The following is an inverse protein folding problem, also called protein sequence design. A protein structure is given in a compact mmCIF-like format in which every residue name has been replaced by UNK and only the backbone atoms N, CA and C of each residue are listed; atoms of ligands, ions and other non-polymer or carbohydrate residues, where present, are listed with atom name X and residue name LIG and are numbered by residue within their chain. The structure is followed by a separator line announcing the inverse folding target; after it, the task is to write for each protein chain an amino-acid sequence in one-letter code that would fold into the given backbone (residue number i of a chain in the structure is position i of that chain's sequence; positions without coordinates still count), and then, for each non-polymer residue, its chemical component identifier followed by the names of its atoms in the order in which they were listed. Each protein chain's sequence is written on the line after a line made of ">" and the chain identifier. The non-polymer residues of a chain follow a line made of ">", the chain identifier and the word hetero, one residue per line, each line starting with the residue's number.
data_IF_179256380302
#
_entry.id   IF_179256380302
#
_cell.length_a   1.000
_cell.length_b   1.000
_cell.length_c   1.000
_cell.angle_alpha   90.00
_cell.angle_beta   90.00
_cell.angle_gamma   90.00
#
_symmetry.space_group_name_H-M   'P 1'
#
loop_
_entity.id
_entity.type
_entity.pdbx_description
1 polymer ?
#
# COMPACT_ATOMS: atom_id res chain seq x y z
N UNK A 1 -27.51 67.61 0.42
CA UNK A 1 -27.78 66.27 0.03
C UNK A 1 -26.43 65.70 -0.33
N UNK A 2 -26.01 64.69 0.62
CA UNK A 2 -24.26 63.97 0.46
C UNK A 2 -24.44 62.57 -0.65
N UNK A 3 -24.32 62.45 -1.74
CA UNK A 3 -24.34 61.63 -2.93
C UNK A 3 -23.28 60.55 -2.45
N UNK A 4 -23.89 59.21 -2.10
CA UNK A 4 -23.61 58.14 -0.93
C UNK A 4 -23.21 57.38 -2.53
N UNK A 5 -21.90 57.75 -2.89
CA UNK A 5 -21.16 56.71 -3.66
C UNK A 5 -20.73 55.25 -3.38
N UNK A 6 -21.77 54.39 -3.87
CA UNK A 6 -21.93 53.13 -3.41
C UNK A 6 -20.46 52.36 -4.16
N UNK A 7 -19.22 51.90 -3.84
CA UNK A 7 -18.44 51.60 -4.20
C UNK A 7 -19.03 49.87 -4.20
N UNK A 8 -19.67 49.15 -5.30
CA UNK A 8 -19.62 48.01 -5.64
C UNK A 8 -18.32 47.15 -5.77
N UNK A 9 -17.80 46.34 -4.65
CA UNK A 9 -16.79 46.16 -4.81
C UNK A 9 -17.12 44.35 -5.25
N UNK A 10 -16.84 44.39 -6.05
CA UNK A 10 -17.80 42.60 -7.11
C UNK A 10 -15.87 42.14 -7.05
N UNK A 11 -16.23 41.32 -5.97
CA UNK A 11 -14.89 40.60 -5.95
C UNK A 11 -15.56 39.25 -6.60
N UNK A 12 -14.80 38.94 -7.85
CA UNK A 12 -14.89 37.87 -8.59
C UNK A 12 -13.88 36.91 -7.73
N UNK A 13 -14.29 35.87 -7.12
CA UNK A 13 -13.57 35.09 -6.89
C UNK A 13 -13.26 34.23 -7.89
N UNK A 14 -12.10 34.02 -8.56
CA UNK A 14 -12.50 33.48 -9.92
C UNK A 14 -12.08 31.97 -9.15
N UNK A 15 -13.14 30.94 -9.29
CA UNK A 15 -12.74 29.69 -9.03
C UNK A 15 -11.40 29.19 -9.35
N UNK A 16 -10.18 28.97 -8.79
CA UNK A 16 -9.08 28.41 -8.96
C UNK A 16 -9.44 26.68 -9.37
N UNK A 17 -9.93 25.90 -10.37
CA UNK A 17 -10.21 24.98 -11.09
C UNK A 17 -8.86 23.78 -10.83
N UNK A 18 -8.20 23.03 -9.63
CA UNK A 18 -7.31 22.50 -9.80
C UNK A 18 -7.54 21.42 -10.33
N UNK A 19 -6.75 21.88 -11.73
CA UNK A 19 -6.51 20.08 -12.38
C UNK A 19 -5.81 18.97 -12.16
N UNK A 20 -6.83 18.13 -11.73
CA UNK A 20 -6.20 16.59 -10.70
C UNK A 20 -5.20 16.10 -12.00
N UNK A 21 -4.48 16.31 -11.63
CA UNK A 21 -3.39 15.85 -12.04
C UNK A 21 -3.53 13.98 -12.15
N UNK A 22 -3.44 13.46 -14.00
CA UNK A 22 -4.10 12.43 -13.91
C UNK A 22 -2.56 11.40 -13.50
N UNK A 23 -3.08 10.71 -12.63
CA UNK A 23 -1.74 9.72 -12.33
C UNK A 23 -1.34 8.61 -13.64
N UNK A 24 -0.81 8.20 -14.02
CA UNK A 24 -0.62 7.32 -15.24
C UNK A 24 -0.01 5.81 -14.60
N UNK A 25 -1.22 5.63 -14.41
CA UNK A 25 -0.72 4.23 -13.62
C UNK A 25 -0.08 3.05 -13.75
N UNK A 26 -0.29 2.52 -15.04
CA UNK A 26 0.74 1.66 -15.97
C UNK A 26 2.20 2.42 -15.83
N UNK A 27 2.59 3.33 -16.04
CA UNK A 27 3.93 4.22 -16.08
C UNK A 27 4.70 4.14 -14.69
N UNK A 28 3.45 4.32 -13.74
CA UNK A 28 4.24 4.03 -12.22
C UNK A 28 4.17 2.86 -11.76
N UNK A 29 3.48 1.97 -12.81
CA UNK A 29 3.86 0.70 -11.95
C UNK A 29 5.66 0.18 -12.68
N UNK A 30 5.49 0.59 -14.14
CA UNK A 30 6.39 0.08 -14.67
C UNK A 30 7.91 1.22 -14.15
N UNK A 31 8.42 1.80 -13.50
CA UNK A 31 8.95 2.59 -13.05
C UNK A 31 9.49 1.93 -11.41
N UNK A 32 8.58 1.56 -11.14
CA UNK A 32 8.74 0.87 -9.72
C UNK A 32 9.19 -0.42 -9.64
N UNK A 33 9.03 -1.75 -10.94
CA UNK A 33 9.45 -3.10 -11.26
C UNK A 33 11.13 -3.07 -10.74
N UNK A 34 11.03 -3.95 -10.10
CA UNK A 34 12.63 -4.60 -9.90
C UNK A 34 13.46 -3.53 -8.99
N UNK A 35 12.41 -2.20 -8.69
CA UNK A 35 13.22 -1.23 -7.85
C UNK A 35 12.85 -1.26 -6.47
N UNK A 36 12.12 -1.09 -6.11
CA UNK A 36 11.47 -1.39 -4.40
C UNK A 36 11.99 -2.64 -3.78
N UNK A 37 12.57 -2.82 -2.32
CA UNK A 37 12.59 -3.53 -1.70
C UNK A 37 11.92 -4.94 -1.75
N UNK A 38 12.69 -6.04 -2.17
CA UNK A 38 11.69 -7.24 -2.10
C UNK A 38 11.86 -7.98 -0.91
N UNK A 39 10.94 -8.86 -1.36
CA UNK A 39 11.28 -10.41 -0.47
C UNK A 39 11.29 -11.37 -0.70
N UNK A 40 12.26 -12.31 -0.43
CA UNK A 40 13.46 -13.33 -0.45
C UNK A 40 13.31 -14.03 0.38
N UNK A 41 12.76 -15.42 0.48
CA UNK A 41 11.76 -15.53 0.22
C UNK A 41 10.20 -14.79 0.50
N UNK A 42 9.45 -14.80 -0.78
CA UNK A 42 8.44 -14.08 -0.19
C UNK A 42 7.88 -14.09 1.31
N UNK A 43 7.07 -13.38 1.76
CA UNK A 43 6.49 -13.96 3.20
C UNK A 43 4.52 -13.83 2.86
N UNK A 44 4.52 -14.53 3.91
CA UNK A 44 2.85 -14.59 4.16
C UNK A 44 2.14 -12.94 4.52
N UNK A 45 1.25 -12.77 4.24
CA UNK A 45 -0.13 -11.24 4.57
C UNK A 45 -1.36 -11.65 5.09
N UNK A 46 -1.60 -11.59 5.87
CA UNK A 46 -3.39 -11.52 6.70
C UNK A 46 -3.76 -10.35 6.23
N UNK A 47 -4.88 -10.38 5.48
CA UNK A 47 -5.69 -9.01 5.75
C UNK A 47 -6.18 -8.38 6.90
N UNK A 48 -6.33 -7.00 7.64
CA UNK A 48 -6.73 -6.74 8.83
C UNK A 48 -7.88 -5.59 8.77
N UNK A 49 -8.25 -5.14 9.86
CA UNK A 49 -9.21 -3.79 10.01
C UNK A 49 -10.41 -4.52 9.42
N UNK A 50 -11.35 -3.35 9.19
CA UNK A 50 -12.50 -3.17 8.59
C UNK A 50 -12.96 -2.86 6.97
N UNK A 51 -13.71 -4.05 6.66
CA UNK A 51 -14.16 -3.38 5.07
C UNK A 51 -13.30 -3.81 4.06
N UNK A 52 -13.71 -3.63 2.98
CA UNK A 52 -12.82 -4.26 1.63
C UNK A 52 -11.23 -3.37 1.55
N UNK A 53 -10.33 -4.42 0.87
CA UNK A 53 -9.25 -3.75 0.61
C UNK A 53 -8.58 -4.21 -0.54
N UNK A 54 -9.34 -2.85 -1.37
CA UNK A 54 -9.27 -2.65 -2.88
C UNK A 54 -7.80 -3.05 -3.66
N UNK A 55 -7.32 -3.63 -4.18
CA UNK A 55 -5.89 -4.12 -5.15
C UNK A 55 -5.81 -2.58 -6.44
N UNK A 56 -4.73 -2.06 -6.40
CA UNK A 56 -4.37 -1.28 -7.24
C UNK A 56 -3.58 -1.66 -8.20
N UNK A 57 -3.57 -0.93 -9.23
CA UNK A 57 -2.26 -1.11 -10.35
C UNK A 57 -1.07 -0.69 -10.05
N UNK A 58 -0.78 0.35 -9.00
CA UNK A 58 0.24 1.21 -9.01
C UNK A 58 0.04 1.48 -7.66
N UNK A 59 1.10 1.82 -6.55
CA UNK A 59 0.60 2.27 -5.49
C UNK A 59 0.57 3.61 -5.33
N UNK A 60 -0.68 3.55 -5.77
CA UNK A 60 -1.36 5.48 -6.09
C UNK A 60 -2.46 5.11 -5.94
N UNK A 61 -3.54 6.37 -4.94
CA UNK A 61 -5.03 5.80 -4.81
C UNK A 61 -6.04 6.30 -5.87
N UNK A 62 -5.26 6.52 -6.87
CA UNK A 62 -5.67 7.17 -8.54
C UNK A 62 -5.32 5.71 -9.22
N UNK A 63 -5.26 4.63 -8.37
CA UNK A 63 -4.79 3.38 -9.35
C UNK A 63 -6.19 2.49 -8.84
N UNK A 64 -6.68 2.31 -7.95
CA UNK A 64 -7.58 1.81 -7.59
C UNK A 64 -8.07 0.97 -8.49
N UNK A 65 -8.20 -0.42 -8.36
CA UNK A 65 -9.14 -1.30 -9.05
C UNK A 65 -10.69 -1.47 -8.07
N UNK A 66 -11.94 -1.17 -7.97
CA UNK A 66 -12.76 -1.21 -7.32
C UNK A 66 -13.58 -2.49 -7.43
N UNK A 67 -13.07 -3.31 -8.99
CA UNK A 67 -13.59 -4.67 -8.72
C UNK A 67 -12.71 -5.99 -8.12
N UNK A 68 -11.44 -5.77 -7.70
CA UNK A 68 -10.93 -6.92 -6.96
C UNK A 68 -10.49 -6.22 -5.54
N UNK A 69 -10.68 -6.95 -4.60
CA UNK A 69 -10.54 -6.63 -3.63
C UNK A 69 -10.49 -7.90 -2.44
N UNK A 70 -9.74 -7.42 -1.41
CA UNK A 70 -9.83 -8.69 -0.61
C UNK A 70 -10.61 -8.41 0.93
N UNK A 71 -10.97 -9.00 2.06
CA UNK A 71 -11.35 -8.46 3.48
C UNK A 71 -10.77 -9.63 4.10
N UNK A 72 -11.13 -8.81 5.50
CA UNK A 72 -10.40 -8.83 6.61
C UNK A 72 -10.48 -10.57 7.03
N UNK A 73 -9.24 -11.52 7.04
CA UNK A 73 -9.12 -12.82 7.43
C UNK A 73 -8.66 -13.10 6.15
N UNK A 74 -8.26 -12.88 5.19
CA UNK A 74 -7.81 -13.59 3.55
C UNK A 74 -6.26 -13.28 3.65
N UNK A 75 -5.73 -14.32 3.15
CA UNK A 75 -4.32 -14.60 2.99
C UNK A 75 -3.80 -13.96 1.87
N UNK A 76 -2.53 -13.36 2.03
CA UNK A 76 -1.35 -12.37 0.70
C UNK A 76 -0.45 -13.39 0.58
N UNK A 77 0.37 -13.38 -0.13
CA UNK A 77 1.61 -13.73 -0.39
C UNK A 77 1.94 -12.12 -1.10
N UNK A 78 3.45 -11.78 0.33
CA UNK A 78 3.60 -10.34 -0.06
C UNK A 78 5.06 -10.56 -0.74
N UNK A 79 5.42 -9.52 -1.92
CA UNK A 79 6.29 -9.61 -2.85
C UNK A 79 7.66 -8.39 -2.17
N UNK A 80 6.84 -7.21 -2.46
CA UNK A 80 7.61 -6.68 -1.97
C UNK A 80 6.69 -5.48 -1.41
N UNK A 81 7.66 -4.53 -0.59
CA UNK A 81 7.04 -2.93 0.02
C UNK A 81 7.96 -1.68 -0.75
N UNK A 82 7.17 -0.76 -0.15
CA UNK A 82 7.68 0.37 -1.31
C UNK A 82 8.95 1.03 0.08
N UNK A 83 9.63 1.89 -0.28
CA UNK A 83 10.68 2.26 1.08
C UNK A 83 10.06 2.59 1.69
N UNK A 84 9.09 3.89 1.84
CA UNK A 84 8.39 4.10 3.01
C UNK A 84 7.30 2.97 3.19
N UNK A 85 7.38 1.82 3.39
CA UNK A 85 6.92 0.83 3.89
C UNK A 85 5.09 1.15 3.32
N UNK A 86 4.81 2.45 3.08
CA UNK A 86 2.77 2.96 2.76
C UNK A 86 1.95 1.44 1.79
N UNK A 87 2.38 1.08 0.78
CA UNK A 87 2.06 -0.34 0.14
C UNK A 87 2.74 -1.12 0.35
N UNK A 88 1.86 -2.42 -0.37
CA UNK A 88 2.51 -3.42 -0.60
C UNK A 88 2.22 -4.18 -2.09
N UNK A 89 3.06 -4.90 -2.99
CA UNK A 89 2.98 -5.18 -3.76
C UNK A 89 2.53 -6.99 -2.90
N UNK A 90 1.26 -7.55 -3.57
CA UNK A 90 0.69 -8.80 -3.21
C UNK A 90 -0.12 -9.35 -4.45
N UNK A 91 0.35 -11.28 -3.89
CA UNK A 91 -0.66 -11.62 -4.80
C UNK A 91 -1.38 -12.58 -3.58
N UNK A 92 -2.87 -12.27 -3.97
CA UNK A 92 -3.84 -13.29 -4.03
C UNK A 92 -4.67 -14.06 -4.75
N UNK A 93 -4.65 -15.52 -4.44
CA UNK A 93 -5.72 -16.54 -4.71
C UNK A 93 -6.84 -16.69 -4.64
N UNK A 94 -8.05 -16.64 -5.66
CA UNK A 94 -9.10 -16.39 -4.81
C UNK A 94 -9.63 -17.99 -4.90
N UNK A 95 -10.91 -18.24 -4.32
CA UNK A 95 -11.46 -19.48 -3.90
C UNK A 95 -11.83 -20.27 -4.76
N UNK A 96 -11.81 -19.69 -6.34
CA UNK A 96 -12.25 -20.18 -7.73
C UNK A 96 -10.79 -20.73 -8.31
N UNK A 97 -9.79 -20.37 -7.61
CA UNK A 97 -8.33 -20.35 -8.13
C UNK A 97 -7.83 -19.05 -8.61
N UNK A 98 -8.51 -18.37 -9.16
CA UNK A 98 -7.95 -16.93 -9.95
C UNK A 98 -6.66 -16.10 -9.28
N UNK A 99 -6.05 -16.02 -9.76
CA UNK A 99 -4.40 -15.50 -9.14
C UNK A 99 -4.44 -13.53 -9.35
N UNK A 100 -4.60 -12.92 -8.48
CA UNK A 100 -4.71 -11.21 -8.53
C UNK A 100 -3.39 -10.86 -8.08
N UNK A 101 -2.69 -9.83 -9.10
CA UNK A 101 -1.93 -9.33 -8.46
C UNK A 101 -2.04 -7.78 -8.48
N UNK A 102 -1.03 -7.46 -7.71
CA UNK A 102 -0.75 -5.67 -7.62
C UNK A 102 -0.59 -4.97 -5.92
N UNK A 103 -0.77 -4.00 -5.85
CA UNK A 103 -0.81 -2.82 -4.45
C UNK A 103 -1.79 -2.70 -3.71
N UNK A 104 -1.44 -3.17 -2.36
CA UNK A 104 -2.59 -2.73 -1.58
C UNK A 104 -1.80 -1.84 -0.58
N UNK A 105 -3.02 -1.09 0.77
CA UNK A 105 -2.45 -0.26 1.54
C UNK A 105 -1.61 -1.41 2.99
N UNK A 106 -0.93 -0.99 3.14
CA UNK A 106 0.17 -1.80 3.95
C UNK A 106 -0.42 -1.58 5.66
N UNK A 107 -0.90 -0.76 5.66
CA UNK A 107 -1.40 -0.79 7.32
C UNK A 107 -2.90 -1.42 7.59
N UNK A 108 -3.15 -2.46 5.92
CA UNK A 108 -4.03 -3.28 6.09
C UNK A 108 -3.51 -4.94 6.03
N UNK A 109 -2.73 -4.69 6.37
CA UNK A 109 -1.87 -5.83 6.08
C UNK A 109 -0.74 -6.67 7.17
N UNK A 110 -1.34 -7.54 7.78
CA UNK A 110 -0.40 -8.16 8.80
C UNK A 110 0.73 -8.93 8.18
N UNK A 111 1.97 -8.30 8.07
CA UNK A 111 2.80 -9.76 7.39
C UNK A 111 3.71 -10.14 8.50
N UNK A 112 3.45 -11.73 8.07
CA UNK A 112 3.91 -12.99 8.78
C UNK A 112 5.65 -12.88 8.80
N UNK A 113 5.91 -13.76 10.06
CA UNK A 113 7.87 -13.80 9.98
C UNK A 113 8.01 -14.35 8.51
N UNK A 114 9.28 -13.97 7.82
CA UNK A 114 10.28 -14.84 6.72
C UNK A 114 10.15 -15.92 7.24
N UNK A 115 9.91 -16.96 5.88
CA UNK A 115 10.59 -18.37 6.17
C UNK A 115 11.90 -18.60 7.01
N UNK A 116 12.69 -18.93 7.60
CA UNK A 116 13.77 -19.59 8.42
C UNK A 116 14.14 -18.69 9.09
N UNK A 117 13.26 -17.62 9.56
CA UNK A 117 13.50 -16.83 10.60
C UNK A 117 14.45 -17.29 11.95
N UNK A 118 14.89 -17.66 12.33
CA UNK A 118 15.30 -17.87 13.96
C UNK A 118 14.11 -17.62 14.93
N UNK A 119 13.70 -19.12 15.71
CA UNK A 119 12.90 -18.79 16.86
C UNK A 119 13.30 -17.52 17.74
N UNK A 120 12.03 -16.47 17.81
CA UNK A 120 12.50 -15.01 18.52
C UNK A 120 13.50 -15.47 20.02
N UNK A 121 13.65 -16.51 20.99
CA UNK A 121 13.81 -17.49 22.01
C UNK A 121 15.46 -18.39 21.46
N UNK A 122 15.58 -18.04 20.85
CA UNK A 122 17.25 -18.25 20.44
C UNK A 122 18.00 -17.56 20.76
N UNK A 123 18.22 -16.60 21.08
CA UNK A 123 19.24 -15.43 21.18
C UNK A 123 19.44 -14.94 23.01
N UNK A 124 18.68 -16.15 23.73
CA UNK A 124 18.46 -16.37 25.27
C UNK A 124 19.56 -17.58 25.49
N UNK A 125 20.11 -18.49 24.68
CA UNK A 125 20.60 -19.63 24.97
C UNK A 125 21.95 -19.36 24.32
N UNK A 126 22.78 -18.53 24.37
CA UNK A 126 24.42 -18.58 24.59
C UNK A 126 25.08 -19.79 24.63
N UNK A 127 25.67 -20.35 24.13
CA UNK A 127 26.62 -21.23 24.80
C UNK A 127 27.50 -21.40 25.99
N UNK A 128 27.19 -21.92 27.07
CA UNK A 128 28.70 -21.92 27.75
C UNK A 128 29.95 -22.29 27.23
N UNK A 129 30.77 -21.27 26.73
CA UNK A 129 32.27 -21.92 26.43
C UNK A 129 32.83 -22.75 27.91
N UNK A 130 32.26 -23.99 27.48
CA UNK A 130 33.25 -25.21 28.27
C UNK A 130 34.61 -24.73 27.99
N UNK A 131 35.43 -24.09 29.01
CA UNK A 131 36.96 -24.12 28.75
C UNK A 131 37.70 -25.25 29.51
N UNK A 132 38.30 -26.04 28.65
CA UNK A 132 39.23 -26.77 29.31
C UNK A 132 40.59 -26.96 28.37
#
# INVERSE_FOLDING_TARGET
>A
MYLRASLLCLWLFSGVSQAAVSVNCSALAEKLSGTVPEFHPSVQGKVIGTGRLHFHEAPDEACANKKIFVIPGDSLTVYSSLEDESWLEVNFIAKDGEDYTGWVKADRVEIGKPYGAPPEDADDEAPVEDAQ
#
